data_IF_387335749305
#
_entry.id   IF_387335749305
#
_cell.length_a   1.000
_cell.length_b   1.000
_cell.length_c   1.000
_cell.angle_alpha   90.00
_cell.angle_beta   90.00
_cell.angle_gamma   90.00
#
_symmetry.space_group_name_H-M   'P 1'
#
loop_
_entity.id
_entity.type
_entity.pdbx_description
1 polymer ?
#
# COMPACT_ATOMS: atom_id res chain seq x y z
N UNK A 1 -9.55 -3.83 6.86
CA UNK A 1 -8.51 -3.54 6.17
C UNK A 1 -8.01 -2.45 6.69
N UNK A 2 -7.98 -0.81 7.36
CA UNK A 2 -7.49 -0.32 7.71
C UNK A 2 -6.33 -0.67 9.04
N UNK A 3 -6.77 -1.30 9.82
CA UNK A 3 -5.99 -1.97 11.38
C UNK A 3 -4.64 -2.23 10.63
N UNK A 4 -4.94 -2.92 9.44
CA UNK A 4 -3.46 -4.04 9.05
C UNK A 4 -2.43 -3.18 8.13
N UNK A 5 -3.37 -1.75 7.87
CA UNK A 5 -2.51 -1.11 6.72
C UNK A 5 -1.75 -0.13 8.29
N UNK A 6 -2.71 0.10 8.89
CA UNK A 6 -1.85 0.69 10.15
C UNK A 6 -0.88 0.04 11.13
N UNK A 7 -1.00 -1.33 11.18
CA UNK A 7 0.33 -2.05 11.56
C UNK A 7 1.45 -1.99 10.46
N UNK A 8 1.10 -2.20 9.41
CA UNK A 8 2.35 -2.04 8.71
C UNK A 8 2.98 -1.14 8.33
N UNK A 9 2.58 0.34 8.59
CA UNK A 9 3.43 1.37 8.42
C UNK A 9 3.70 1.24 10.19
N UNK A 10 3.53 0.86 11.32
CA UNK A 10 4.37 0.96 12.29
C UNK A 10 5.60 0.09 12.05
N UNK A 11 5.48 -1.14 11.73
CA UNK A 11 6.07 -1.88 11.18
C UNK A 11 7.48 -1.38 10.73
N UNK A 12 6.73 -0.91 8.94
CA UNK A 12 7.63 -0.43 8.09
C UNK A 12 8.66 0.95 9.06
N UNK A 13 8.15 1.50 9.73
CA UNK A 13 8.51 3.09 10.47
C UNK A 13 9.88 2.21 11.43
N UNK A 14 9.32 1.52 12.39
CA UNK A 14 10.44 0.50 13.38
C UNK A 14 11.34 0.01 12.41
N UNK A 15 11.32 -0.21 11.42
CA UNK A 15 12.73 -0.99 10.38
C UNK A 15 13.16 0.44 10.05
N UNK A 16 12.82 1.68 9.68
CA UNK A 16 13.21 2.55 8.90
C UNK A 16 13.77 3.42 9.59
N UNK A 17 14.71 3.42 10.81
CA UNK A 17 14.63 4.36 11.33
C UNK A 17 15.27 5.99 11.30
N UNK A 18 16.04 5.47 9.80
CA UNK A 18 16.52 7.00 9.16
C UNK A 18 16.49 7.56 7.99
N UNK A 19 15.29 7.43 8.39
CA UNK A 19 14.11 8.62 7.39
C UNK A 19 12.64 9.02 8.08
N UNK A 20 12.51 10.37 8.07
CA UNK A 20 11.39 10.55 9.04
C UNK A 20 10.40 10.58 8.06
N UNK A 21 9.04 10.20 8.87
CA UNK A 21 7.49 10.22 8.13
C UNK A 21 7.25 11.52 7.22
N UNK A 22 7.56 12.28 7.35
CA UNK A 22 7.54 13.64 7.17
C UNK A 22 8.37 13.38 5.68
N UNK A 23 9.60 12.81 5.64
CA UNK A 23 9.99 12.47 4.72
C UNK A 23 9.37 11.96 3.35
N UNK A 24 8.83 10.35 3.70
CA UNK A 24 7.52 9.80 3.12
C UNK A 24 6.87 10.05 2.06
N UNK A 25 6.12 11.34 3.15
CA UNK A 25 4.71 11.78 2.95
C UNK A 25 5.04 12.89 1.51
N UNK A 26 6.34 14.26 1.73
CA UNK A 26 6.75 14.81 0.69
C UNK A 26 7.13 14.14 -0.62
N UNK A 27 7.70 12.42 -0.64
CA UNK A 27 7.53 12.06 -1.81
C UNK A 27 6.99 11.61 -2.32
N UNK A 28 5.60 11.27 -1.57
CA UNK A 28 4.28 10.83 -2.27
C UNK A 28 3.57 11.82 -2.78
N UNK A 29 3.33 12.76 -2.02
CA UNK A 29 2.86 14.44 -2.51
C UNK A 29 3.57 14.59 -3.59
N UNK A 30 5.03 14.61 -4.63
CA UNK A 30 5.30 15.04 -5.54
C UNK A 30 4.58 13.29 -6.70
N UNK A 31 4.44 13.21 -6.10
CA UNK A 31 3.90 11.42 -7.25
C UNK A 31 2.17 12.20 -7.23
N UNK A 32 1.24 12.86 -6.11
CA UNK A 32 0.54 12.55 -6.35
C UNK A 32 -0.67 12.39 -7.36
N UNK A 33 -0.56 13.54 -8.04
CA UNK A 33 -1.23 14.08 -9.07
C UNK A 33 -1.12 12.91 -10.33
N UNK A 34 -0.28 12.40 -10.37
CA UNK A 34 0.08 11.33 -11.28
C UNK A 34 -0.75 10.09 -10.77
N UNK A 35 -0.45 9.71 -9.43
CA UNK A 35 -1.27 8.69 -9.16
C UNK A 35 -2.74 8.53 -9.06
N UNK A 36 -2.63 9.97 -8.46
CA UNK A 36 -4.74 10.28 -8.97
C UNK A 36 -5.53 10.41 -10.02
N UNK A 37 -4.36 10.57 -10.94
CA UNK A 37 -4.85 10.54 -12.59
C UNK A 37 -5.31 9.11 -12.63
N UNK A 38 -4.39 8.23 -11.93
CA UNK A 38 -4.53 6.80 -12.84
C UNK A 38 -5.84 6.05 -12.00
N UNK A 39 -6.20 6.76 -10.41
CA UNK A 39 -7.64 6.30 -10.27
C UNK A 39 -8.78 6.31 -10.74
N UNK A 40 -9.89 5.90 -10.98
CA UNK A 40 -11.46 6.61 -11.38
C UNK A 40 -11.65 7.77 -10.34
N UNK A 41 -12.94 8.21 -11.15
CA UNK A 41 -13.28 9.77 -10.21
C UNK A 41 -13.96 9.56 -9.24
N UNK A 42 -13.96 8.12 -8.55
CA UNK A 42 -14.64 7.63 -7.39
C UNK A 42 -13.86 8.31 -6.32
N UNK A 43 -12.30 8.87 -6.62
CA UNK A 43 -11.41 9.94 -5.51
C UNK A 43 -11.39 11.14 -5.57
N UNK A 44 -12.08 11.49 -6.73
CA UNK A 44 -12.11 12.81 -7.08
C UNK A 44 -12.70 14.38 -5.83
N UNK A 45 -13.25 13.49 -5.20
CA UNK A 45 -14.06 14.45 -3.95
C UNK A 45 -12.26 14.29 -2.28
N UNK A 46 -11.75 13.47 -2.58
CA UNK A 46 -11.26 13.26 -1.70
C UNK A 46 -9.83 14.34 -1.38
N UNK A 47 -9.41 14.94 -0.20
CA UNK A 47 -8.45 15.63 -0.45
C UNK A 47 -6.70 15.66 -0.72
N UNK A 48 -6.17 16.46 -0.89
CA UNK A 48 -4.70 16.38 -1.46
C UNK A 48 -4.42 15.67 -0.42
N UNK A 49 -4.50 15.73 1.15
CA UNK A 49 -3.72 15.26 2.30
C UNK A 49 -4.10 14.04 2.30
N UNK A 50 -5.74 13.83 2.54
CA UNK A 50 -6.33 12.10 2.33
C UNK A 50 -5.26 11.44 1.56
N UNK A 51 -5.73 11.74 1.12
CA UNK A 51 -4.95 11.22 -0.39
C UNK A 51 -3.73 10.78 -0.25
N UNK A 52 -2.60 11.61 0.01
CA UNK A 52 -1.05 11.50 0.29
C UNK A 52 -1.40 10.27 1.43
N UNK A 53 -1.96 10.32 2.70
CA UNK A 53 -2.24 9.58 4.01
C UNK A 53 -2.38 8.09 3.35
N UNK A 54 -3.31 8.12 2.87
CA UNK A 54 -4.33 6.95 2.08
C UNK A 54 -3.17 5.86 1.28
N UNK A 55 -2.22 6.78 0.34
CA UNK A 55 -1.07 5.98 -0.39
C UNK A 55 0.05 5.80 0.19
N UNK A 56 0.24 6.59 1.50
CA UNK A 56 1.07 6.12 2.69
C UNK A 56 0.89 4.79 3.45
N UNK A 57 -0.39 4.50 3.47
CA UNK A 57 -0.88 3.26 4.01
C UNK A 57 -0.61 2.32 3.24
N UNK A 58 -1.40 2.69 1.85
CA UNK A 58 -1.23 1.29 1.43
C UNK A 58 0.04 1.15 0.64
N UNK A 59 1.00 1.72 0.41
CA UNK A 59 2.23 1.52 -0.05
C UNK A 59 2.66 0.52 1.04
N UNK A 60 2.63 1.27 2.09
CA UNK A 60 3.54 0.44 3.40
C UNK A 60 2.62 -1.04 3.86
N UNK A 61 1.90 -1.35 3.33
CA UNK A 61 1.02 -2.59 3.49
C UNK A 61 1.25 -3.66 2.25
N UNK A 62 1.55 -2.49 1.37
CA UNK A 62 1.78 -3.80 -0.12
C UNK A 62 3.10 -4.16 0.70
N UNK A 63 4.12 -3.13 1.25
CA UNK A 63 5.34 -3.53 0.91
C UNK A 63 5.59 -4.41 2.28
N UNK A 64 4.68 -4.38 3.57
CA UNK A 64 4.78 -5.53 4.03
C UNK A 64 4.52 -7.00 3.74
N UNK A 65 3.24 -6.36 2.97
CA UNK A 65 2.70 -8.04 2.63
C UNK A 65 3.88 -8.64 1.47
N UNK A 66 4.43 -7.81 0.46
CA UNK A 66 5.72 -8.50 -0.55
C UNK A 66 6.98 -8.78 0.74
N UNK A 67 7.22 -8.38 1.64
CA UNK A 67 8.44 -8.72 2.94
C UNK A 67 7.94 -10.40 3.28
N UNK A 68 6.24 -10.42 3.65
CA UNK A 68 6.26 -11.63 4.55
C UNK A 68 6.17 -13.22 3.29
N UNK A 69 5.71 -12.59 2.49
CA UNK A 69 5.72 -13.60 1.31
C UNK A 69 7.07 -14.23 0.76
N UNK A 70 8.29 -13.09 0.47
CA UNK A 70 9.55 -13.26 0.54
C UNK A 70 10.34 -14.25 1.87
N UNK A 71 9.84 -14.04 3.03
CA UNK A 71 10.39 -14.86 4.03
C UNK A 71 9.54 -16.34 4.38
N UNK A 72 8.52 -16.38 3.25
CA UNK A 72 8.23 -17.77 3.41
C UNK A 72 6.83 -17.41 4.60
N UNK A 73 5.66 -18.65 4.05
CA UNK A 73 4.94 -18.61 5.52
C UNK A 73 5.34 -19.98 6.18
N UNK A 74 6.30 -19.54 6.98
CA UNK A 74 6.97 -20.97 7.74
C UNK A 74 6.86 -20.19 9.56
N UNK A 75 5.88 -20.77 9.52
CA UNK A 75 5.51 -21.58 10.91
C UNK A 75 6.13 -20.96 12.05
N UNK A 76 5.80 -19.75 12.53
CA UNK A 76 5.87 -19.47 13.84
C UNK A 76 5.27 -18.03 14.00
N UNK A 77 5.09 -17.35 12.97
CA UNK A 77 4.48 -15.90 13.15
C UNK A 77 3.17 -15.62 13.14
N UNK A 78 2.63 -16.47 11.95
CA UNK A 78 0.79 -16.52 12.27
C UNK A 78 0.00 -16.50 13.34
N UNK A 79 0.64 -17.00 15.00
CA UNK A 79 -0.27 -16.50 15.52
C UNK A 79 0.02 -15.05 16.25
N UNK A 80 1.20 -14.23 15.46
CA UNK A 80 1.44 -12.73 16.51
C UNK A 80 1.15 -11.64 15.04
N UNK A 81 1.13 -12.47 13.53
CA UNK A 81 1.19 -11.56 12.29
C UNK A 81 0.21 -11.93 12.23
N UNK A 82 -1.24 -11.01 11.57
CA UNK A 82 -2.25 -11.33 10.58
C UNK A 82 -2.48 -11.29 9.66
N UNK A 83 -1.42 -10.64 9.32
CA UNK A 83 -0.94 -10.28 7.30
C UNK A 83 -0.66 -12.08 7.38
N UNK A 84 0.07 -13.02 8.28
CA UNK A 84 0.72 -14.29 7.67
C UNK A 84 -0.22 -15.36 8.12
N UNK A 85 -1.93 -15.34 8.73
CA UNK A 85 -2.68 -16.23 9.32
C UNK A 85 -3.60 -15.58 8.23
N UNK A 86 -3.30 -14.94 7.43
CA UNK A 86 -4.79 -14.33 6.62
C UNK A 86 -3.95 -14.35 4.94
N UNK A 87 -4.37 -16.02 4.74
CA UNK A 87 -4.01 -16.16 3.12
C UNK A 87 -5.04 -15.24 2.31
N UNK A 88 -6.26 -14.46 2.80
CA UNK A 88 -7.40 -14.02 1.90
C UNK A 88 -6.67 -12.69 1.29
N UNK A 89 -5.49 -12.01 2.04
CA UNK A 89 -5.25 -10.77 1.86
C UNK A 89 -4.57 -10.68 0.46
N UNK A 90 -3.94 -11.71 0.24
CA UNK A 90 -2.86 -11.96 -0.46
C UNK A 90 -3.90 -11.48 -2.55
N UNK A 91 -4.97 -12.69 -2.33
CA UNK A 91 -5.46 -12.94 -3.81
C UNK A 91 -6.01 -11.29 -3.71
N UNK A 92 -6.74 -10.95 -2.54
CA UNK A 92 -7.41 -8.99 -2.64
C UNK A 92 -6.50 -8.12 -2.97
N UNK A 93 -5.00 -7.97 -2.66
CA UNK A 93 -4.27 -6.98 -2.94
C UNK A 93 -3.87 -7.28 -4.49
N UNK A 94 -3.31 -8.35 -5.26
CA UNK A 94 -3.33 -9.17 -6.27
C UNK A 94 -4.27 -8.31 -7.10
N UNK A 95 -5.98 -8.58 -6.89
CA UNK A 95 -6.60 -8.34 -7.46
C UNK A 95 -6.30 -6.89 -7.76
N UNK A 96 -6.66 -6.16 -6.66
CA UNK A 96 -6.73 -4.22 -6.50
C UNK A 96 -5.46 -4.56 -7.18
N UNK A 97 -4.12 -4.72 -7.48
CA UNK A 97 -2.90 -4.40 -8.53
C UNK A 97 -3.24 -4.31 -9.67
N UNK A 98 -3.63 -5.91 -10.39
CA UNK A 98 -4.29 -5.88 -11.76
C UNK A 98 -5.08 -5.00 -11.94
N UNK A 99 -6.40 -4.57 -11.44
CA UNK A 99 -7.16 -3.64 -11.49
C UNK A 99 -6.52 -1.99 -11.76
N UNK A 100 -5.30 -2.02 -11.20
CA UNK A 100 -5.08 -0.55 -11.29
C UNK A 100 -3.69 -1.01 -12.56
N UNK A 101 -3.56 -1.83 -12.80
CA UNK A 101 -2.44 -2.18 -14.10
C UNK A 101 -3.31 -1.77 -15.39
N UNK A 102 -4.47 -2.41 -15.03
CA UNK A 102 -5.20 -2.78 -16.84
C UNK A 102 -5.96 -1.62 -17.00
N UNK A 103 -6.18 -0.73 -16.09
CA UNK A 103 -6.55 0.89 -16.29
C UNK A 103 -5.43 2.29 -16.87
N UNK A 104 -3.94 1.20 -16.65
CA UNK A 104 -3.14 2.27 -16.77
C UNK A 104 -2.94 1.73 -18.56
N UNK A 105 -2.93 0.67 -18.90
CA UNK A 105 -3.46 0.45 -20.11
C UNK A 105 -3.40 1.15 -21.07
N UNK A 106 -5.34 0.95 -20.70
CA UNK A 106 -6.33 1.75 -21.16
C UNK A 106 -6.32 2.71 -21.60
N UNK A 107 -5.53 3.87 -20.79
CA UNK A 107 -5.30 5.54 -20.69
C UNK A 107 -3.93 5.82 -21.39
N UNK A 108 -3.00 4.59 -21.85
CA UNK A 108 -1.83 4.26 -22.84
C UNK A 108 -2.13 3.93 -24.04
N UNK A 109 -3.40 3.97 -24.56
CA UNK A 109 -3.55 3.77 -25.80
C UNK A 109 -4.20 4.56 -26.75
N UNK A 110 -3.08 5.80 -27.17
CA UNK A 110 -3.30 6.85 -27.85
C UNK A 110 -2.06 6.60 -28.51
#
# INVERSE_FOLDING_TARGET
MNRLKWRSLKKFLGRSTCYALVGYLRHIKVSERRARAAYADDLASITNNDFVQMMLLDGCFVVETILLLKEGVGKFEAVQNPIASTSWILPVVARDMLIVEARREEKGGI
#
